data_IF_085353595931
#
_entry.id   IF_085353595931
#
_cell.length_a   1.000
_cell.length_b   1.000
_cell.length_c   1.000
_cell.angle_alpha   90.00
_cell.angle_beta   90.00
_cell.angle_gamma   90.00
#
_symmetry.space_group_name_H-M   'P 1'
#
loop_
_entity.id
_entity.type
_entity.pdbx_description
1 polymer ?
#
# COMPACT_ATOMS: atom_id res chain seq x y z
N UNK A 1 -40.17 -1.57 -47.99
CA UNK A 1 -39.17 -0.68 -48.15
C UNK A 1 -38.07 -0.80 -47.18
N UNK A 2 -36.71 -1.32 -47.77
CA UNK A 2 -36.05 -1.34 -48.29
C UNK A 2 -34.94 -0.41 -48.60
N UNK A 3 -33.89 -0.96 -48.05
CA UNK A 3 -32.49 -0.20 -48.66
C UNK A 3 -31.97 1.39 -48.07
N UNK A 4 -31.75 1.66 -46.64
CA UNK A 4 -30.27 2.01 -47.31
C UNK A 4 -29.26 2.24 -46.16
N UNK A 5 -28.41 1.63 -46.18
CA UNK A 5 -27.22 2.28 -45.44
C UNK A 5 -26.96 1.05 -43.79
N UNK A 6 -26.40 0.16 -43.95
CA UNK A 6 -25.30 -0.29 -43.38
C UNK A 6 -24.50 -1.44 -43.97
N UNK A 7 -24.08 -1.03 -45.06
CA UNK A 7 -22.42 -1.78 -45.52
C UNK A 7 -21.45 -0.73 -45.16
N UNK A 8 -21.11 -0.86 -43.92
CA UNK A 8 -19.84 -0.65 -42.62
C UNK A 8 -19.69 -1.97 -42.23
N UNK A 9 -18.32 -2.84 -43.21
CA UNK A 9 -17.59 -3.90 -42.79
C UNK A 9 -17.74 -3.63 -41.26
N UNK A 10 -18.50 -4.43 -40.41
CA UNK A 10 -18.67 -4.54 -38.79
C UNK A 10 -17.51 -5.54 -38.25
N UNK A 11 -16.60 -4.31 -38.55
CA UNK A 11 -15.26 -5.26 -38.07
C UNK A 11 -15.28 -6.42 -36.82
N UNK A 12 -15.64 -7.81 -37.23
CA UNK A 12 -16.15 -9.07 -36.65
C UNK A 12 -14.86 -8.61 -35.25
N UNK A 13 -15.70 -8.35 -34.46
CA UNK A 13 -15.23 -7.31 -32.97
C UNK A 13 -14.50 -9.39 -32.71
N UNK A 14 -13.28 -9.28 -32.39
CA UNK A 14 -12.28 -10.66 -31.42
C UNK A 14 -13.25 -11.22 -30.62
N UNK A 15 -14.41 -10.36 -29.65
CA UNK A 15 -14.86 -10.66 -28.88
C UNK A 15 -16.49 -9.80 -28.98
N UNK A 16 -17.72 -10.19 -28.45
CA UNK A 16 -18.91 -10.07 -28.35
C UNK A 16 -18.66 -8.63 -27.33
N UNK A 17 -20.11 -7.50 -27.33
CA UNK A 17 -19.85 -6.79 -26.37
C UNK A 17 -19.99 -6.57 -24.95
N UNK A 18 -20.32 -7.99 -24.58
CA UNK A 18 -20.23 -8.62 -23.36
C UNK A 18 -19.30 -9.04 -22.90
N UNK A 19 -18.25 -9.99 -23.05
CA UNK A 19 -17.43 -10.22 -23.11
C UNK A 19 -16.07 -9.27 -23.18
N UNK A 20 -16.26 -8.01 -23.81
CA UNK A 20 -15.59 -7.06 -23.61
C UNK A 20 -15.94 -6.40 -22.36
N UNK A 21 -17.06 -6.25 -21.74
CA UNK A 21 -17.40 -5.44 -20.62
C UNK A 21 -16.93 -6.60 -19.47
N UNK A 22 -17.51 -7.50 -19.30
CA UNK A 22 -16.71 -8.29 -18.51
C UNK A 22 -15.23 -8.53 -18.19
N UNK A 23 -14.33 -8.65 -19.76
CA UNK A 23 -12.64 -8.65 -19.69
C UNK A 23 -12.46 -7.08 -18.79
N UNK A 24 -12.63 -6.15 -19.39
CA UNK A 24 -12.35 -5.09 -18.69
C UNK A 24 -12.83 -4.88 -17.06
N UNK A 25 -13.97 -5.54 -16.65
CA UNK A 25 -14.19 -5.64 -15.24
C UNK A 25 -13.18 -6.32 -14.85
N UNK A 26 -12.58 -7.31 -14.80
CA UNK A 26 -11.63 -8.04 -14.30
C UNK A 26 -10.22 -7.57 -14.43
N UNK A 27 -9.79 -6.91 -15.18
CA UNK A 27 -8.80 -6.07 -15.32
C UNK A 27 -8.90 -4.88 -14.54
N UNK A 28 -10.01 -3.95 -14.17
CA UNK A 28 -9.66 -3.68 -12.89
C UNK A 28 -9.92 -4.04 -11.45
N UNK A 29 -10.72 -5.04 -11.78
CA UNK A 29 -10.40 -6.04 -10.06
C UNK A 29 -9.28 -6.50 -9.95
N UNK A 30 -8.44 -6.79 -10.93
CA UNK A 30 -6.93 -7.37 -10.60
C UNK A 30 -5.89 -5.92 -10.13
N UNK A 31 -6.00 -4.95 -10.97
CA UNK A 31 -5.50 -3.73 -11.04
C UNK A 31 -6.02 -3.36 -9.40
N UNK A 32 -7.40 -3.17 -8.83
CA UNK A 32 -6.90 -3.18 -7.50
C UNK A 32 -6.40 -4.02 -6.32
N UNK A 33 -6.52 -5.01 -6.66
CA UNK A 33 -5.97 -5.96 -5.59
C UNK A 33 -4.68 -6.30 -5.81
N UNK A 34 -3.92 -5.30 -7.02
CA UNK A 34 -2.13 -5.63 -6.60
C UNK A 34 -1.81 -4.47 -6.31
N UNK A 35 -2.38 -3.53 -6.53
CA UNK A 35 -2.62 -1.90 -5.49
C UNK A 35 -2.54 -2.39 -4.69
N UNK A 36 -3.68 -2.80 -3.87
CA UNK A 36 -3.62 -3.23 -2.36
C UNK A 36 -2.36 -4.10 -1.90
N UNK A 37 -2.47 -5.28 -2.52
CA UNK A 37 -0.99 -5.84 -1.91
C UNK A 37 0.72 -4.94 -2.12
N UNK A 38 0.27 -4.14 -3.12
CA UNK A 38 1.62 -3.51 -2.76
C UNK A 38 1.59 -2.23 -1.85
N UNK A 39 0.29 -1.59 -1.41
CA UNK A 39 -0.04 -0.53 -0.21
C UNK A 39 0.31 -1.72 0.90
N UNK A 40 -0.22 -2.99 1.44
CA UNK A 40 0.15 -4.03 2.12
C UNK A 40 2.06 -3.97 2.12
N UNK A 41 2.62 -4.36 1.07
CA UNK A 41 3.51 -4.24 1.11
C UNK A 41 4.66 -3.41 1.41
N UNK A 42 4.01 -2.33 1.19
CA UNK A 42 4.66 -0.82 1.29
C UNK A 42 4.81 -0.81 3.02
N UNK A 43 3.29 -0.66 3.32
CA UNK A 43 3.47 -0.66 4.79
C UNK A 43 3.84 -1.45 6.04
N UNK A 44 4.55 -2.89 5.44
CA UNK A 44 4.98 -3.94 6.13
C UNK A 44 6.32 -3.33 6.21
N UNK A 45 7.21 -2.75 5.15
CA UNK A 45 8.62 -2.45 4.68
C UNK A 45 8.95 -1.10 5.81
N UNK A 46 7.75 -0.36 5.26
CA UNK A 46 7.75 0.78 6.46
C UNK A 46 7.44 0.41 7.97
N UNK A 47 6.66 -0.53 8.48
CA UNK A 47 6.93 -1.07 9.78
C UNK A 47 8.09 -1.58 10.25
N UNK A 48 8.93 -2.42 9.03
CA UNK A 48 10.23 -3.20 9.35
C UNK A 48 10.98 -2.03 9.75
N UNK A 49 11.24 -1.02 8.83
CA UNK A 49 12.31 0.01 8.96
C UNK A 49 11.81 1.19 10.23
N UNK A 50 10.80 1.14 10.97
CA UNK A 50 10.42 1.97 11.99
C UNK A 50 11.07 0.67 13.01
N UNK A 51 10.72 -0.35 13.64
CA UNK A 51 11.26 -1.17 14.18
C UNK A 51 12.76 -1.28 14.05
N UNK A 52 13.33 -1.25 12.77
CA UNK A 52 14.91 -1.48 12.52
C UNK A 52 15.42 -0.03 13.32
N UNK A 53 15.10 1.23 12.74
CA UNK A 53 15.49 2.49 13.47
C UNK A 53 15.59 2.47 14.41
N UNK A 54 14.57 2.44 15.19
CA UNK A 54 13.75 3.00 16.61
C UNK A 54 13.92 1.70 17.89
N UNK A 55 13.95 0.76 17.19
CA UNK A 55 14.06 -0.72 18.22
C UNK A 55 12.63 -1.04 19.21
N UNK A 56 12.64 -2.19 20.35
CA UNK A 56 12.04 -2.20 20.77
C UNK A 56 11.63 -0.61 22.08
N UNK A 57 10.40 -0.35 22.85
CA UNK A 57 10.32 -0.02 24.24
C UNK A 57 11.32 -0.03 25.18
N UNK A 58 11.69 0.91 25.91
CA UNK A 58 12.26 0.76 26.97
C UNK A 58 11.38 0.04 28.24
N UNK A 59 11.91 -1.03 28.52
CA UNK A 59 11.24 -1.27 29.94
C UNK A 59 10.80 -0.52 31.33
N UNK A 60 10.10 -0.12 31.41
CA UNK A 60 9.86 1.46 32.30
C UNK A 60 9.21 0.97 33.97
N UNK A 61 8.65 -0.05 33.64
CA UNK A 61 7.65 -0.99 34.97
C UNK A 61 8.27 -1.30 35.78
N UNK A 62 9.89 -2.05 35.16
CA UNK A 62 10.15 -2.85 36.34
C UNK A 62 11.84 -1.55 37.11
N UNK A 63 12.00 -0.60 36.14
CA UNK A 63 13.24 0.69 36.15
C UNK A 63 12.72 1.19 38.10
N UNK A 64 14.11 1.46 38.13
CA UNK A 64 13.97 2.05 39.20
C UNK A 64 14.62 3.64 39.29
N UNK A 65 14.19 4.61 40.32
CA UNK A 65 14.75 5.79 39.43
C UNK A 65 15.89 6.35 38.64
N UNK A 66 17.43 5.70 39.21
CA UNK A 66 18.27 5.70 38.43
C UNK A 66 18.24 5.29 36.70
N UNK A 67 17.55 4.27 36.66
CA UNK A 67 17.22 3.86 34.86
C UNK A 67 16.52 4.70 34.34
N UNK A 68 15.58 5.21 35.24
CA UNK A 68 14.15 6.45 34.81
C UNK A 68 15.27 7.41 33.92
N UNK A 69 15.82 8.04 34.95
CA UNK A 69 17.00 9.11 34.48
C UNK A 69 17.76 8.95 33.09
N UNK A 70 18.34 7.75 33.25
CA UNK A 70 19.20 7.56 32.16
C UNK A 70 17.98 6.84 30.99
N UNK A 71 17.32 6.41 31.45
CA UNK A 71 16.06 6.72 29.52
C UNK A 71 15.82 7.21 29.22
N UNK A 72 15.44 8.59 30.40
CA UNK A 72 14.80 9.67 29.58
C UNK A 72 15.50 10.27 28.92
N UNK A 73 17.20 10.80 29.21
CA UNK A 73 18.49 11.41 28.91
C UNK A 73 18.57 10.76 27.14
N UNK A 74 18.21 9.25 27.07
CA UNK A 74 18.91 8.56 26.40
C UNK A 74 17.59 8.86 25.25
N UNK A 75 16.56 9.42 25.33
CA UNK A 75 15.46 9.30 24.40
C UNK A 75 15.37 10.88 24.17
N UNK A 76 16.10 12.03 25.01
CA UNK A 76 16.12 13.10 24.66
C UNK A 76 17.39 13.25 23.94
N UNK A 77 18.43 12.84 23.60
CA UNK A 77 19.29 13.09 22.95
C UNK A 77 19.07 12.21 21.58
N UNK A 78 18.45 11.35 21.93
CA UNK A 78 18.19 10.59 20.29
C UNK A 78 17.00 11.71 19.10
N UNK A 79 16.42 12.15 20.37
CA UNK A 79 15.13 13.35 19.82
C UNK A 79 15.80 14.27 18.82
N UNK A 80 16.84 14.57 19.63
CA UNK A 80 17.78 15.69 19.64
C UNK A 80 18.67 15.38 17.85
N UNK A 81 18.64 13.86 18.00
CA UNK A 81 19.77 13.46 16.31
C UNK A 81 18.57 13.20 15.62
N UNK A 82 17.13 13.66 15.64
CA UNK A 82 16.16 12.87 14.22
C UNK A 82 15.49 14.06 14.29
N UNK A 83 15.23 15.21 14.91
CA UNK A 83 14.56 16.60 14.56
C UNK A 83 15.65 17.76 14.28
N UNK A 84 16.88 17.74 14.64
CA UNK A 84 17.88 18.60 14.35
C UNK A 84 18.59 18.26 13.09
#
# INVERSE_FOLDING_TARGET
MEEASKAKKAKKGFMTPERKKKLRLLLRKKAAEELKKEQERKAAERRRIIEERCGKPKNIDDANEAMLKRIIQEYYDRMYVCEG
#
